data_IF_923476962364
#
_entry.id   IF_923476962364
#
_cell.length_a   1.000
_cell.length_b   1.000
_cell.length_c   1.000
_cell.angle_alpha   90.00
_cell.angle_beta   90.00
_cell.angle_gamma   90.00
#
_symmetry.space_group_name_H-M   'P 1'
#
loop_
_entity.id
_entity.type
_entity.pdbx_description
1 polymer ?
#
# COMPACT_ATOMS: atom_id res chain seq x y z
N UNK A 1 -4.11 14.57 -5.71
CA UNK A 1 -4.63 13.34 -6.72
C UNK A 1 -4.16 12.45 -6.75
N UNK A 2 -4.61 11.04 -6.62
CA UNK A 2 -4.10 9.96 -6.65
C UNK A 2 -3.61 9.63 -8.22
N UNK A 3 -2.19 8.89 -8.76
CA UNK A 3 -2.43 8.66 -9.47
C UNK A 3 -2.19 7.11 -9.81
N UNK A 4 -2.81 7.11 -11.24
CA UNK A 4 -2.88 5.37 -11.18
C UNK A 4 -1.51 4.97 -11.46
N UNK A 5 -0.92 3.47 -11.16
CA UNK A 5 -0.01 3.34 -11.47
C UNK A 5 0.24 1.50 -11.53
N UNK A 6 0.64 1.14 -12.94
CA UNK A 6 1.13 -0.07 -13.47
C UNK A 6 2.30 -0.31 -12.80
N UNK A 7 1.78 -2.20 -13.13
CA UNK A 7 2.81 -3.38 -12.50
C UNK A 7 4.58 -2.60 -12.96
N UNK A 8 4.99 -2.56 -13.69
CA UNK A 8 6.56 -2.13 -14.37
C UNK A 8 6.39 -0.78 -13.25
N UNK A 9 6.11 -0.03 -13.42
CA UNK A 9 6.37 1.47 -12.51
C UNK A 9 6.05 0.87 -10.64
N UNK A 10 5.03 -0.23 -10.88
CA UNK A 10 4.94 -0.22 -9.11
C UNK A 10 6.65 -0.85 -8.87
N UNK A 11 7.41 -1.44 -9.46
CA UNK A 11 8.63 -1.89 -9.61
C UNK A 11 9.89 -0.98 -8.97
N UNK A 12 9.66 -0.13 -10.40
CA UNK A 12 10.32 0.95 -10.17
C UNK A 12 10.43 1.84 -8.96
N UNK A 13 9.18 2.24 -8.53
CA UNK A 13 8.46 3.12 -7.18
C UNK A 13 9.38 2.50 -6.18
N UNK A 14 8.79 1.13 -5.67
CA UNK A 14 9.79 -0.09 -4.43
C UNK A 14 10.92 -0.31 -4.67
N UNK A 15 11.62 -0.58 -5.87
CA UNK A 15 13.01 -0.28 -6.00
C UNK A 15 13.76 1.15 -5.86
N UNK A 16 13.05 2.17 -5.62
CA UNK A 16 13.23 3.21 -5.44
C UNK A 16 12.97 3.55 -3.58
N UNK A 17 12.73 2.93 -2.61
CA UNK A 17 11.89 2.95 -1.60
C UNK A 17 10.88 3.40 -1.16
N UNK A 18 9.92 3.16 -2.40
CA UNK A 18 8.30 3.44 -2.45
C UNK A 18 8.24 2.79 -1.30
N UNK A 19 6.86 3.10 -0.23
CA UNK A 19 5.88 2.64 0.84
C UNK A 19 4.58 1.99 -0.10
N UNK A 20 4.98 0.36 -0.06
CA UNK A 20 3.34 -0.10 -0.59
C UNK A 20 2.63 -0.33 0.20
N UNK A 21 1.84 -0.13 0.79
CA UNK A 21 0.23 -0.45 1.40
C UNK A 21 -0.65 -1.11 0.70
N UNK A 22 -0.94 -1.61 1.64
CA UNK A 22 -2.20 -2.91 1.53
C UNK A 22 -3.42 -2.47 2.33
N UNK A 23 -4.47 -1.98 1.92
CA UNK A 23 -5.79 -1.93 2.53
C UNK A 23 -6.83 -2.71 2.76
N UNK A 24 -6.77 -4.18 2.53
CA UNK A 24 -7.40 -5.16 2.90
C UNK A 24 -7.42 -5.51 4.56
N UNK A 25 -8.52 -6.06 5.05
CA UNK A 25 -8.53 -6.36 6.02
C UNK A 25 -7.03 -7.40 6.65
N UNK A 26 -6.69 -7.33 7.84
CA UNK A 26 -5.33 -7.82 7.90
C UNK A 26 -5.72 -9.68 7.80
N UNK A 27 -6.59 -10.09 7.99
CA UNK A 27 -7.05 -11.49 7.54
C UNK A 27 -6.39 -12.14 6.24
N UNK A 28 -7.22 -11.25 5.14
CA UNK A 28 -7.13 -11.32 3.74
C UNK A 28 -5.67 -11.03 3.60
N UNK A 29 -4.66 -10.28 4.00
CA UNK A 29 -3.43 -9.44 3.99
C UNK A 29 -2.76 -10.63 4.55
N UNK A 30 -2.99 -11.20 5.36
CA UNK A 30 -2.57 -12.61 6.13
C UNK A 30 -2.37 -13.74 5.28
N UNK A 31 -3.62 -13.97 3.92
CA UNK A 31 -3.62 -14.81 3.23
C UNK A 31 -3.04 -14.73 1.75
N UNK A 32 -2.51 -13.45 1.40
CA UNK A 32 -1.90 -12.91 0.33
C UNK A 32 -1.70 -11.55 0.17
N UNK A 33 -0.46 -10.96 0.30
CA UNK A 33 0.11 -9.74 0.20
C UNK A 33 1.66 -9.75 -0.74
N UNK A 34 1.45 -8.34 -1.36
CA UNK A 34 2.76 -8.10 -2.28
C UNK A 34 3.95 -7.85 -1.38
N UNK A 35 5.13 -8.66 -1.25
CA UNK A 35 6.08 -8.66 -0.92
C UNK A 35 7.02 -7.28 -0.40
N UNK A 36 6.99 -7.08 0.99
CA UNK A 36 6.98 -5.52 1.31
C UNK A 36 6.00 -4.91 1.59
N UNK A 37 4.97 -4.96 1.96
CA UNK A 37 3.41 -4.35 1.70
C UNK A 37 3.23 -4.20 3.24
N UNK A 38 3.01 -2.88 3.74
CA UNK A 38 2.83 -2.79 4.70
C UNK A 38 0.98 -2.93 5.08
N UNK A 39 0.46 -3.51 5.99
CA UNK A 39 -1.13 -3.25 5.53
C UNK A 39 -2.01 -2.37 6.95
N UNK A 40 -2.43 -1.50 6.21
CA UNK A 40 -3.06 -0.75 6.81
C UNK A 40 -4.79 -0.22 6.89
N UNK A 41 -5.52 -1.64 7.19
CA UNK A 41 -6.97 -1.64 6.37
C UNK A 41 -7.65 -0.41 6.16
N UNK A 42 -8.01 -0.45 5.10
CA UNK A 42 -9.39 0.70 4.74
C UNK A 42 -9.77 1.46 6.13
N UNK A 43 -10.46 0.97 6.59
CA UNK A 43 -12.30 0.92 7.75
C UNK A 43 -11.22 1.38 8.86
N UNK A 44 -9.86 1.54 9.24
CA UNK A 44 -8.83 2.04 10.46
C UNK A 44 -8.26 3.06 9.77
N UNK A 45 -8.21 3.47 8.32
CA UNK A 45 -7.07 4.42 7.96
C UNK A 45 -7.45 5.79 8.00
N UNK A 46 -6.14 6.59 8.77
CA UNK A 46 -6.40 7.56 9.59
C UNK A 46 -5.27 8.55 10.03
N UNK A 47 -4.24 9.55 10.03
CA UNK A 47 -3.60 9.99 10.35
C UNK A 47 -2.86 9.57 11.47
N UNK A 48 -3.48 8.84 12.21
CA UNK A 48 -2.82 8.24 13.26
C UNK A 48 -2.23 6.56 13.15
N UNK A 49 -3.07 5.98 12.15
CA UNK A 49 -2.45 4.70 12.01
C UNK A 49 -1.19 5.18 10.24
N UNK A 50 -1.61 5.98 9.68
CA UNK A 50 -0.62 6.58 8.70
C UNK A 50 0.90 6.99 9.41
N UNK A 51 0.49 7.32 10.50
CA UNK A 51 1.96 8.32 11.04
C UNK A 51 2.80 7.74 10.30
N UNK A 52 3.56 6.53 10.50
CA UNK A 52 4.93 6.00 10.11
C UNK A 52 5.04 5.92 8.91
N UNK A 53 4.53 6.49 7.98
CA UNK A 53 4.52 6.60 6.26
C UNK A 53 4.81 7.63 6.60
N UNK A 54 6.30 7.68 5.72
CA UNK A 54 7.12 9.21 5.02
C UNK A 54 6.18 9.95 4.04
N UNK A 55 6.41 10.94 4.40
CA UNK A 55 5.52 12.12 2.84
C UNK A 55 7.15 12.30 2.43
N UNK A 56 8.05 12.17 2.15
CA UNK A 56 8.46 12.36 1.50
C UNK A 56 9.03 11.33 0.44
N UNK A 57 8.54 10.04 0.27
CA UNK A 57 8.92 8.85 -0.32
C UNK A 57 7.44 8.98 -0.87
N UNK A 58 7.50 8.36 -2.29
CA UNK A 58 6.03 7.40 -2.62
C UNK A 58 5.58 6.43 -1.57
N UNK A 59 3.80 6.61 -1.63
CA UNK A 59 3.05 5.98 -1.48
C UNK A 59 2.35 5.20 -2.26
N UNK A 60 2.32 4.20 -2.12
CA UNK A 60 1.46 3.37 -3.48
C UNK A 60 0.54 2.58 -2.59
N UNK A 61 -0.41 2.54 -2.82
CA UNK A 61 -1.73 2.00 -2.28
C UNK A 61 -2.62 0.59 -3.54
N UNK A 62 -2.64 -0.14 -2.66
CA UNK A 62 -3.10 -0.86 -4.00
C UNK A 62 -4.49 -2.18 -2.76
N UNK A 63 -5.33 -2.76 -3.53
CA UNK A 63 -5.71 -3.77 -2.87
C UNK A 63 -6.45 -4.84 -3.85
N UNK A 64 -6.52 -5.64 -3.55
CA UNK A 64 -7.51 -6.99 -4.61
C UNK A 64 -9.28 -6.76 -4.21
N UNK A 65 -9.78 -6.06 -4.99
CA UNK A 65 -11.17 -6.24 -5.18
C UNK A 65 -11.47 -7.08 -6.20
N UNK A 66 -12.15 -7.91 -5.70
CA UNK A 66 -12.64 -9.14 -6.26
C UNK A 66 -14.39 -9.23 -6.73
N UNK A 67 -15.10 -7.78 -7.04
CA UNK A 67 -16.01 -7.63 -7.08
C UNK A 67 -16.09 -6.71 -9.18
#
# INVERSE_FOLDING_TARGET
MPQRVEANRLRELTAQGGQLVEVLPEAEYAELHLTGARNLPLKRLDAHTAVDLDPGRPVIVYCHDAL
#
